data_IF_751934892960
#
_entry.id   IF_751934892960
#
_cell.length_a   1.000
_cell.length_b   1.000
_cell.length_c   1.000
_cell.angle_alpha   90.00
_cell.angle_beta   90.00
_cell.angle_gamma   90.00
#
_symmetry.space_group_name_H-M   'P 1'
#
loop_
_entity.id
_entity.type
_entity.pdbx_description
1 polymer ?
#
# COMPACT_ATOMS: atom_id res chain seq x y z
N UNK A 1 -14.55 -11.31 -16.22
CA UNK A 1 -15.92 -10.75 -16.06
C UNK A 1 -16.84 -11.07 -17.36
N UNK A 2 -17.90 -11.30 -17.28
CA UNK A 2 -18.84 -11.75 -18.37
C UNK A 2 -19.09 -10.22 -19.53
N UNK A 3 -19.24 -10.02 -20.62
CA UNK A 3 -19.85 -8.71 -21.50
C UNK A 3 -20.27 -8.15 -20.96
N UNK A 4 -21.59 -8.67 -20.28
CA UNK A 4 -22.87 -7.74 -19.91
C UNK A 4 -22.04 -6.66 -18.56
N UNK A 5 -21.24 -7.87 -17.86
CA UNK A 5 -20.64 -7.07 -16.57
C UNK A 5 -19.19 -5.77 -17.37
N UNK A 6 -18.75 -6.02 -17.95
CA UNK A 6 -17.62 -4.68 -18.45
C UNK A 6 -18.10 -3.77 -19.20
N UNK A 7 -19.57 -4.20 -20.12
CA UNK A 7 -20.15 -2.76 -20.27
C UNK A 7 -20.87 -2.06 -19.42
N UNK A 8 -21.31 -2.79 -17.94
CA UNK A 8 -21.98 -2.21 -17.33
C UNK A 8 -21.40 -0.37 -16.38
N UNK A 9 -19.74 -0.20 -17.02
CA UNK A 9 -18.87 0.54 -16.43
C UNK A 9 -18.77 0.22 -15.03
N UNK A 10 -19.26 -0.92 -13.83
CA UNK A 10 -19.30 -1.49 -12.63
C UNK A 10 -17.68 -2.23 -12.26
N UNK A 11 -16.63 -2.49 -13.69
CA UNK A 11 -16.04 -3.50 -13.60
C UNK A 11 -15.00 -2.69 -14.72
N UNK A 12 -13.48 -3.08 -15.07
CA UNK A 12 -12.80 -2.92 -15.83
C UNK A 12 -13.12 -3.34 -17.03
N UNK A 13 -12.56 -2.84 -18.03
CA UNK A 13 -12.65 -3.24 -19.97
C UNK A 13 -12.01 -4.26 -20.40
N UNK A 14 -11.68 -5.13 -19.97
CA UNK A 14 -11.06 -6.16 -20.04
C UNK A 14 -10.97 -7.42 -20.17
N UNK A 15 -10.75 -8.67 -21.40
CA UNK A 15 -11.51 -10.01 -20.94
C UNK A 15 -10.91 -10.22 -20.14
N UNK A 16 -9.57 -10.66 -19.83
CA UNK A 16 -8.85 -11.39 -19.12
C UNK A 16 -8.98 -10.28 -17.57
N UNK A 17 -9.82 -10.05 -17.08
CA UNK A 17 -10.09 -9.62 -16.06
C UNK A 17 -11.12 -10.14 -15.20
N UNK A 18 -10.60 -10.62 -14.26
CA UNK A 18 -11.33 -11.54 -13.29
C UNK A 18 -11.97 -10.45 -12.19
N UNK A 19 -13.37 -10.58 -11.94
CA UNK A 19 -13.59 -10.03 -10.74
C UNK A 19 -13.98 -11.30 -9.37
N UNK A 20 -14.33 -10.68 -8.14
CA UNK A 20 -14.60 -11.78 -7.00
C UNK A 20 -16.03 -11.41 -6.87
N UNK A 21 -16.65 -13.07 -6.92
CA UNK A 21 -17.91 -12.78 -6.57
C UNK A 21 -17.96 -13.28 -4.98
N UNK A 22 -19.69 -12.73 -4.51
CA UNK A 22 -20.21 -13.41 -3.65
C UNK A 22 -20.45 -14.72 -3.43
N UNK A 23 -20.32 -15.04 -3.97
CA UNK A 23 -20.86 -16.88 -3.88
C UNK A 23 -22.13 -16.80 -4.50
N UNK A 24 -23.08 -15.79 -5.19
CA UNK A 24 -24.36 -15.80 -5.65
C UNK A 24 -24.28 -15.63 -6.85
N UNK A 25 -22.57 -15.10 -7.55
CA UNK A 25 -22.90 -14.70 -9.08
C UNK A 25 -22.72 -12.67 -9.04
N UNK A 26 -22.97 -12.25 -8.01
CA UNK A 26 -22.59 -10.86 -8.05
C UNK A 26 -21.29 -10.10 -7.75
N UNK A 27 -20.83 -9.80 -8.70
CA UNK A 27 -19.44 -8.67 -8.06
C UNK A 27 -19.47 -8.30 -6.87
N UNK A 28 -18.26 -9.15 -5.73
CA UNK A 28 -18.31 -8.34 -4.54
C UNK A 28 -17.57 -7.09 -3.92
N UNK A 29 -17.08 -6.59 -5.39
CA UNK A 29 -16.63 -5.36 -5.22
C UNK A 29 -16.66 -4.32 -6.43
N UNK A 30 -17.74 -4.17 -6.68
CA UNK A 30 -17.96 -3.15 -8.24
C UNK A 30 -17.26 -1.64 -8.20
N UNK A 31 -17.00 -1.19 -9.01
CA UNK A 31 -16.28 -0.18 -9.61
C UNK A 31 -17.46 0.76 -8.73
N UNK A 32 -16.99 1.80 -7.67
CA UNK A 32 -17.75 2.71 -6.88
C UNK A 32 -17.20 4.49 -7.00
N UNK A 33 -17.49 5.51 -6.50
CA UNK A 33 -17.20 6.51 -6.05
C UNK A 33 -16.90 6.13 -4.58
N UNK A 34 -15.56 7.10 -3.91
CA UNK A 34 -15.64 7.49 -2.76
C UNK A 34 -16.91 7.13 -1.89
N UNK A 35 -16.81 6.63 -0.36
CA UNK A 35 -17.39 6.67 0.78
C UNK A 35 -17.02 7.66 1.72
N UNK A 36 -16.14 8.73 1.24
CA UNK A 36 -15.58 9.72 2.29
C UNK A 36 -15.96 10.66 2.30
N UNK A 37 -17.11 11.53 1.68
CA UNK A 37 -17.45 12.59 1.50
C UNK A 37 -17.41 13.46 2.77
N UNK A 38 -17.65 13.11 4.16
CA UNK A 38 -17.57 14.19 5.07
C UNK A 38 -16.14 14.67 5.84
N UNK A 39 -15.17 13.78 4.91
CA UNK A 39 -13.79 14.05 5.08
C UNK A 39 -13.14 14.76 4.40
N UNK A 40 -13.25 14.26 2.88
CA UNK A 40 -13.11 14.99 1.38
C UNK A 40 -13.99 15.24 0.53
N UNK A 41 -13.99 16.40 0.50
CA UNK A 41 -14.71 17.19 -0.20
C UNK A 41 -14.79 17.23 -1.36
N UNK A 42 -14.21 16.74 -1.99
CA UNK A 42 -14.38 15.81 -4.02
C UNK A 42 -13.82 14.28 -3.80
N UNK A 43 -14.02 13.39 -3.13
CA UNK A 43 -13.73 12.17 -3.42
C UNK A 43 -13.78 11.32 -4.70
N UNK A 44 -13.20 10.19 -4.73
CA UNK A 44 -12.67 9.34 -6.23
C UNK A 44 -14.03 9.80 -6.35
N UNK A 45 -14.42 9.52 -7.80
CA UNK A 45 -15.20 9.21 -8.60
C UNK A 45 -15.16 7.69 -9.34
N UNK A 46 -16.19 7.46 -9.47
CA UNK A 46 -16.07 5.65 -10.37
C UNK A 46 -15.32 6.15 -11.47
N UNK A 47 -15.92 7.01 -12.72
CA UNK A 47 -14.93 6.78 -13.61
C UNK A 47 -13.59 7.37 -13.12
N UNK A 48 -12.56 8.12 -12.37
CA UNK A 48 -11.37 7.91 -12.07
C UNK A 48 -10.92 6.57 -11.10
N UNK A 49 -11.70 6.07 -10.62
CA UNK A 49 -11.76 4.33 -10.24
C UNK A 49 -11.02 3.33 -10.88
N UNK A 50 -12.31 3.83 -12.13
CA UNK A 50 -12.21 2.69 -13.63
C UNK A 50 -10.51 3.06 -14.54
N UNK A 51 -10.79 4.20 -14.15
CA UNK A 51 -9.28 4.89 -14.82
C UNK A 51 -8.05 4.08 -14.82
N UNK A 52 -7.82 4.14 -13.11
CA UNK A 52 -6.45 3.84 -12.61
C UNK A 52 -6.60 2.65 -12.15
N UNK A 53 -7.71 1.86 -12.04
CA UNK A 53 -7.27 0.25 -12.17
C UNK A 53 -7.72 -0.34 -14.23
N UNK A 54 -7.95 0.51 -14.60
CA UNK A 54 -7.87 -0.15 -16.21
C UNK A 54 -6.13 0.04 -16.63
N UNK A 55 -5.81 1.35 -16.22
CA UNK A 55 -4.17 1.99 -16.41
C UNK A 55 -3.18 0.65 -16.02
N UNK A 56 -3.48 0.52 -14.17
CA UNK A 56 -2.75 -0.29 -13.45
C UNK A 56 -2.94 -2.26 -14.57
N UNK A 57 -3.70 -2.65 -14.83
CA UNK A 57 -4.10 -3.80 -15.39
C UNK A 57 -3.29 -4.02 -17.07
N UNK A 58 -3.20 -2.97 -17.33
CA UNK A 58 -2.15 -2.39 -18.81
C UNK A 58 -0.96 -2.37 -18.89
N UNK A 59 -0.49 -1.63 -17.49
CA UNK A 59 0.79 -1.91 -17.42
C UNK A 59 1.44 -3.71 -16.63
N UNK A 60 0.39 -4.18 -15.92
CA UNK A 60 0.45 -5.08 -15.02
C UNK A 60 0.79 -6.66 -16.55
N UNK A 61 -0.42 -6.53 -17.92
CA UNK A 61 -0.23 -7.17 -19.13
C UNK A 61 0.87 -7.32 -19.79
N UNK A 62 1.63 -5.67 -19.38
CA UNK A 62 2.99 -5.72 -20.36
C UNK A 62 4.11 -5.69 -19.39
N UNK A 63 4.42 -6.25 -18.31
CA UNK A 63 5.00 -5.90 -17.51
C UNK A 63 5.72 -7.54 -17.43
N UNK A 64 6.52 -8.01 -17.79
CA UNK A 64 7.57 -9.04 -17.55
C UNK A 64 7.22 -9.32 -15.67
N UNK A 65 6.71 -10.68 -15.87
CA UNK A 65 7.08 -11.49 -14.22
C UNK A 65 7.83 -11.58 -13.75
N UNK A 66 8.99 -11.43 -12.50
CA UNK A 66 10.10 -11.54 -11.72
C UNK A 66 10.13 -12.83 -11.10
N UNK A 67 9.32 -13.79 -10.64
CA UNK A 67 8.61 -14.40 -10.00
C UNK A 67 8.22 -15.48 -10.95
N UNK A 68 7.83 -15.46 -12.00
CA UNK A 68 6.95 -16.36 -12.67
C UNK A 68 7.93 -17.33 -13.75
N UNK A 69 7.90 -18.53 -14.24
CA UNK A 69 8.03 -19.66 -15.76
C UNK A 69 7.23 -19.75 -16.93
N UNK A 70 7.45 -19.56 -17.70
CA UNK A 70 8.28 -19.19 -18.30
C UNK A 70 9.22 -17.74 -18.39
N UNK A 71 9.95 -17.36 -18.30
CA UNK A 71 10.52 -16.17 -18.02
C UNK A 71 9.94 -14.85 -18.97
N UNK A 72 9.31 -15.13 -19.63
CA UNK A 72 8.92 -14.11 -20.45
C UNK A 72 7.35 -13.99 -20.26
N UNK A 73 6.75 -14.76 -19.33
CA UNK A 73 5.43 -14.44 -18.72
C UNK A 73 5.08 -13.07 -18.27
N UNK A 74 3.91 -13.04 -18.89
CA UNK A 74 3.03 -11.68 -18.15
C UNK A 74 3.40 -11.07 -16.27
N UNK A 75 3.23 -10.15 -15.98
CA UNK A 75 3.12 -10.16 -14.17
C UNK A 75 1.41 -11.10 -13.85
N UNK A 76 1.05 -11.50 -13.09
CA UNK A 76 0.14 -11.38 -12.48
C UNK A 76 -0.45 -11.09 -10.96
N UNK A 77 -0.82 -10.37 -10.84
CA UNK A 77 -1.16 -9.30 -9.90
C UNK A 77 -2.96 -8.51 -9.38
N UNK A 78 -3.11 -8.93 -8.20
CA UNK A 78 -4.63 -8.62 -7.54
C UNK A 78 -4.20 -6.72 -7.57
N UNK A 79 -5.64 -5.72 -8.45
CA UNK A 79 -5.15 -4.41 -8.20
C UNK A 79 -6.41 -4.21 -7.11
N UNK A 80 -6.13 -3.19 -6.01
CA UNK A 80 -7.42 -2.49 -5.34
C UNK A 80 -6.97 -1.23 -5.11
N UNK A 81 -8.15 -0.40 -5.28
CA UNK A 81 -8.30 0.65 -4.75
C UNK A 81 -9.35 1.16 -3.38
N UNK A 82 -8.84 1.81 -2.78
CA UNK A 82 -9.33 2.08 -1.39
C UNK A 82 -9.48 3.79 -1.44
N UNK A 83 -10.85 4.19 -0.82
CA UNK A 83 -11.07 5.55 -0.17
C UNK A 83 -10.15 5.82 0.79
N UNK A 84 -10.12 6.44 1.16
CA UNK A 84 -9.50 7.33 2.53
C UNK A 84 -9.93 6.73 4.19
N UNK A 85 -10.67 6.49 4.10
CA UNK A 85 -11.51 5.31 4.89
C UNK A 85 -10.81 3.62 4.60
N UNK A 86 -10.47 3.72 3.84
CA UNK A 86 -10.19 2.25 3.58
C UNK A 86 -11.30 1.56 3.09
N UNK A 87 -11.99 2.40 2.77
CA UNK A 87 -13.29 1.50 1.82
C UNK A 87 -13.00 1.08 0.64
N UNK A 88 -13.01 0.00 0.38
CA UNK A 88 -12.40 -0.86 -1.30
C UNK A 88 -13.80 0.23 -2.09
N UNK A 89 -13.35 0.63 -3.48
CA UNK A 89 -14.07 1.11 -4.45
C UNK A 89 -13.91 0.25 -5.77
N UNK A 90 -12.75 -0.84 -5.71
CA UNK A 90 -13.00 -1.65 -6.92
C UNK A 90 -11.75 -2.35 -6.83
N UNK A 91 -11.78 -3.26 -7.27
CA UNK A 91 -10.79 -4.57 -7.19
C UNK A 91 -11.12 -6.04 -9.11
N UNK A 92 -9.64 -5.45 -9.14
CA UNK A 92 -8.97 -5.91 -10.57
C UNK A 92 -8.27 -7.18 -10.48
N UNK A 93 -8.50 -8.43 -10.98
CA UNK A 93 -7.83 -9.86 -10.61
C UNK A 93 -7.00 -10.02 -12.41
N UNK A 94 -6.35 -10.55 -12.13
CA UNK A 94 -5.62 -11.23 -13.75
C UNK A 94 -5.71 -12.68 -13.35
N UNK A 95 -5.79 -13.62 -14.10
CA UNK A 95 -6.73 -14.59 -14.34
C UNK A 95 -5.36 -15.70 -13.26
N UNK A 96 -4.14 -15.70 -13.14
CA UNK A 96 -3.54 -16.27 -12.21
C UNK A 96 -2.82 -15.77 -11.28
N UNK A 97 -3.50 -14.79 -11.01
CA UNK A 97 -2.68 -13.63 -9.97
C UNK A 97 -2.69 -14.95 -8.47
N UNK A 98 -2.05 -14.70 -7.71
CA UNK A 98 -1.74 -15.53 -6.47
C UNK A 98 -2.68 -15.16 -5.70
N UNK A 99 -3.55 -16.07 -5.21
CA UNK A 99 -4.63 -16.16 -4.01
C UNK A 99 -4.62 -14.99 -3.15
N UNK A 100 -3.19 -14.75 -2.42
CA UNK A 100 -3.19 -13.92 -1.08
C UNK A 100 -2.96 -12.60 -1.55
N UNK A 101 -2.97 -12.53 -3.20
CA UNK A 101 -2.86 -10.71 -3.31
C UNK A 101 -3.91 -10.25 -3.30
N UNK A 102 -5.14 -10.97 -3.29
CA UNK A 102 -6.40 -10.30 -3.13
C UNK A 102 -6.53 -9.46 -2.14
N UNK A 103 -6.25 -10.10 -0.96
CA UNK A 103 -5.84 -9.49 0.93
C UNK A 103 -4.81 -8.81 0.79
N UNK A 104 -3.62 -8.93 0.02
CA UNK A 104 -2.77 -7.98 0.56
C UNK A 104 -2.50 -6.76 -0.66
N UNK A 105 -2.86 -6.60 -1.71
CA UNK A 105 -3.58 -5.68 -2.28
C UNK A 105 -4.35 -4.57 -1.92
N UNK A 106 -5.41 -5.30 -1.18
CA UNK A 106 -6.02 -4.07 -0.39
C UNK A 106 -5.65 -3.60 0.82
N UNK A 107 -4.39 -4.51 2.10
CA UNK A 107 -3.97 -4.29 2.84
C UNK A 107 -2.63 -2.96 2.07
N UNK A 108 -2.29 -3.09 1.37
CA UNK A 108 -1.06 -2.35 0.83
C UNK A 108 -1.47 -1.02 0.41
N UNK A 109 -2.76 -0.72 -0.16
CA UNK A 109 -3.98 0.60 -0.44
C UNK A 109 -3.93 1.04 0.92
N UNK A 110 -4.75 0.10 1.86
CA UNK A 110 -5.01 0.74 3.07
C UNK A 110 -4.00 1.34 3.98
N UNK A 111 -2.82 0.81 3.73
CA UNK A 111 -1.47 1.15 4.50
C UNK A 111 -0.71 2.80 4.20
N UNK A 112 -0.66 3.10 2.51
CA UNK A 112 -0.55 4.53 2.25
C UNK A 112 -1.59 5.06 1.89
N UNK A 113 -2.68 4.93 2.25
CA UNK A 113 -3.86 5.71 2.48
C UNK A 113 -3.95 6.23 4.06
N UNK A 114 -3.81 5.43 5.22
CA UNK A 114 -3.64 5.63 6.47
C UNK A 114 -2.32 6.45 6.84
N UNK A 115 -1.14 5.69 6.24
CA UNK A 115 -0.17 6.62 7.10
C UNK A 115 -0.11 8.33 6.09
N UNK A 116 -0.61 8.28 4.68
CA UNK A 116 -0.50 9.58 4.06
C UNK A 116 -1.43 10.47 5.15
N UNK A 117 -2.89 9.85 5.45
CA UNK A 117 -4.12 10.55 5.61
C UNK A 117 -4.04 11.22 7.37
N UNK A 118 -4.85 12.21 7.23
CA UNK A 118 -4.93 13.32 8.70
C UNK A 118 -5.46 12.47 10.04
N UNK A 119 -5.48 10.84 9.93
CA UNK A 119 -6.26 10.67 11.46
C UNK A 119 -4.88 9.20 11.41
N UNK A 120 -3.97 9.58 10.88
CA UNK A 120 -3.30 8.12 11.48
C UNK A 120 -2.82 8.55 12.97
N UNK A 121 -2.26 9.44 13.24
CA UNK A 121 -1.93 9.52 14.49
C UNK A 121 -2.66 9.24 15.42
N UNK A 122 -4.15 9.77 15.33
CA UNK A 122 -5.68 9.87 16.36
C UNK A 122 -5.93 8.65 16.52
N UNK A 123 -5.95 7.50 14.91
CA UNK A 123 -6.16 6.28 14.98
C UNK A 123 -5.58 5.07 15.97
N UNK A 124 -4.10 5.83 15.70
CA UNK A 124 -3.09 5.13 16.51
C UNK A 124 -3.37 4.90 17.73
N UNK A 125 -3.47 6.43 18.54
CA UNK A 125 -3.32 6.78 19.71
C UNK A 125 -5.09 6.08 20.27
N UNK A 126 -6.20 6.27 19.22
CA UNK A 126 -7.13 5.52 19.84
C UNK A 126 -7.35 3.87 19.98
N UNK A 127 -6.19 3.23 19.35
CA UNK A 127 -6.26 1.83 19.87
C UNK A 127 -5.94 1.35 20.69
N UNK A 128 -6.63 0.40 21.64
CA UNK A 128 -6.55 0.01 22.74
C UNK A 128 -4.94 -0.56 23.51
N UNK A 129 -4.13 -0.85 22.28
CA UNK A 129 -2.95 -1.44 23.23
C UNK A 129 -2.01 -0.02 22.99
N UNK A 130 -1.40 -0.23 24.50
CA UNK A 130 -0.42 1.21 24.48
C UNK A 130 0.67 0.92 23.48
N UNK A 131 1.42 -0.41 23.26
CA UNK A 131 2.02 -0.97 22.07
C UNK A 131 2.37 -0.05 21.01
N UNK A 132 0.81 -0.15 20.20
CA UNK A 132 0.23 0.34 19.34
C UNK A 132 0.59 1.66 19.47
N UNK A 133 -0.54 2.67 20.51
CA UNK A 133 -0.30 3.65 20.81
C UNK A 133 1.87 4.32 20.81
N UNK A 134 2.53 3.44 21.55
CA UNK A 134 3.64 4.05 21.25
C UNK A 134 4.49 4.41 19.89
N UNK A 135 3.87 4.17 18.68
CA UNK A 135 4.26 4.37 17.48
C UNK A 135 3.92 5.50 16.87
N UNK A 136 3.25 6.48 17.38
CA UNK A 136 2.95 7.88 17.05
C UNK A 136 4.19 8.44 17.86
N UNK A 137 4.67 8.02 19.16
CA UNK A 137 5.94 9.06 19.53
C UNK A 137 7.08 8.92 18.79
N UNK A 138 6.91 7.13 18.53
CA UNK A 138 8.33 6.84 17.80
C UNK A 138 8.84 7.40 16.67
N UNK A 139 7.22 7.64 15.69
CA UNK A 139 7.90 8.16 14.55
C UNK A 139 8.00 9.71 14.65
N UNK A 140 7.02 10.44 15.41
CA UNK A 140 7.26 12.05 15.51
C UNK A 140 9.01 12.24 16.02
N UNK A 141 10.18 11.33 16.71
CA UNK A 141 11.02 11.31 17.32
C UNK A 141 11.78 11.29 16.16
N UNK A 142 11.29 9.91 15.50
CA UNK A 142 12.53 9.92 13.95
C UNK A 142 12.26 10.81 13.16
N UNK A 143 11.67 11.61 12.59
CA UNK A 143 11.33 12.53 11.71
C UNK A 143 11.97 13.76 12.27
N UNK A 144 11.94 14.18 13.82
CA UNK A 144 12.02 15.41 14.64
C UNK A 144 10.88 16.27 14.23
N UNK A 145 9.56 15.88 14.06
CA UNK A 145 7.78 16.23 13.65
C UNK A 145 7.38 16.23 14.73
N UNK A 146 7.22 16.66 15.39
CA UNK A 146 6.10 16.41 16.19
C UNK A 146 4.32 16.14 15.63
N UNK A 147 4.81 16.53 14.59
CA UNK A 147 3.34 16.56 13.62
C UNK A 147 2.95 15.49 12.82
N UNK A 148 4.01 15.01 12.81
CA UNK A 148 4.27 13.41 11.71
C UNK A 148 2.86 13.13 12.03
N UNK A 149 2.32 12.02 10.58
CA UNK A 149 1.29 11.06 10.68
C UNK A 149 0.23 11.64 10.84
N UNK A 150 -0.13 13.19 10.61
CA UNK A 150 -1.07 14.27 10.42
C UNK A 150 -1.17 14.30 8.88
N UNK A 151 -1.44 13.58 8.22
CA UNK A 151 -1.69 14.11 6.61
C UNK A 151 -0.57 14.86 5.73
N UNK A 152 0.62 15.53 6.61
CA UNK A 152 1.88 16.09 5.81
C UNK A 152 2.65 15.92 5.22
N UNK A 153 2.39 14.93 5.09
CA UNK A 153 3.53 13.70 3.97
C UNK A 153 2.98 12.42 3.45
N UNK A 154 3.01 12.50 2.22
CA UNK A 154 2.76 11.39 1.47
C UNK A 154 3.70 10.34 1.49
N UNK A 155 3.14 8.72 2.16
CA UNK A 155 4.12 7.76 1.98
C UNK A 155 3.67 6.80 0.72
N UNK A 156 4.10 6.38 -0.08
CA UNK A 156 4.21 5.31 -0.41
C UNK A 156 4.59 4.22 -0.16
N UNK A 157 3.97 2.67 -0.40
CA UNK A 157 4.35 1.46 0.25
C UNK A 157 5.72 1.45 0.57
N UNK A 158 6.93 1.76 -0.34
CA UNK A 158 8.29 1.82 -0.26
C UNK A 158 9.09 2.44 1.14
N UNK A 159 8.56 3.52 0.53
CA UNK A 159 8.87 4.64 2.07
C UNK A 159 8.18 3.63 3.09
N UNK A 160 7.04 3.20 3.48
CA UNK A 160 6.49 2.98 4.71
C UNK A 160 7.77 1.32 5.30
N UNK A 161 7.82 0.33 3.64
CA UNK A 161 8.61 -0.17 4.27
C UNK A 161 10.40 -0.29 4.78
N UNK A 162 10.46 0.89 4.11
CA UNK A 162 12.36 1.70 4.60
C UNK A 162 11.76 1.86 5.77
N UNK A 163 11.16 2.69 6.75
CA UNK A 163 10.57 3.00 7.94
C UNK A 163 10.52 1.93 9.22
N UNK A 164 10.07 0.83 8.68
CA UNK A 164 10.12 -0.32 9.16
C UNK A 164 10.68 -1.19 9.01
N UNK A 165 11.96 -1.23 8.80
CA UNK A 165 13.45 -1.51 8.62
C UNK A 165 14.02 -2.30 10.09
N UNK A 166 14.55 -3.12 10.64
CA UNK A 166 15.07 -3.79 11.97
C UNK A 166 16.75 -2.80 11.83
N UNK A 167 16.86 -2.48 10.57
CA UNK A 167 18.15 -1.63 10.59
C UNK A 167 17.93 -0.34 9.82
N UNK A 168 17.77 0.60 9.82
CA UNK A 168 17.35 2.18 8.89
C UNK A 168 18.34 2.83 8.76
N UNK A 169 18.87 2.98 7.17
CA UNK A 169 18.51 3.03 6.23
C UNK A 169 18.10 1.36 6.02
N UNK A 170 17.96 0.58 4.80
CA UNK A 170 17.80 -0.86 4.67
C UNK A 170 19.57 -1.33 3.83
N UNK A 171 19.76 -2.11 4.46
CA UNK A 171 21.29 -2.69 3.93
C UNK A 171 22.79 -2.22 4.75
N UNK A 172 22.46 -1.18 5.87
CA UNK A 172 23.17 -0.41 6.71
C UNK A 172 23.35 -1.29 8.33
N UNK A 173 23.81 -2.52 8.46
CA UNK A 173 24.24 -3.28 9.64
C UNK A 173 24.23 -2.23 10.79
N UNK A 174 23.81 -2.59 12.12
CA UNK A 174 24.14 -1.97 13.43
C UNK A 174 24.03 -0.54 13.49
N UNK A 175 22.85 0.04 12.59
CA UNK A 175 22.32 1.21 12.93
C UNK A 175 20.94 0.98 13.37
N UNK A 176 20.53 2.18 14.25
CA UNK A 176 19.06 1.99 14.87
C UNK A 176 17.76 1.68 13.71
N UNK A 177 16.90 0.77 14.66
CA UNK A 177 15.67 0.58 14.20
C UNK A 177 15.03 1.68 13.02
N UNK A 178 14.04 1.82 12.07
CA UNK A 178 13.21 2.47 11.58
C UNK A 178 11.78 2.59 12.28
N UNK A 179 11.07 3.65 12.32
CA UNK A 179 9.87 3.97 13.70
C UNK A 179 9.17 3.14 13.35
N UNK A 180 8.91 2.53 12.13
CA UNK A 180 8.25 1.54 12.43
C UNK A 180 8.41 0.12 13.22
N UNK A 181 9.15 -0.21 12.98
CA UNK A 181 10.07 -1.52 13.18
C UNK A 181 10.69 -1.96 15.02
N UNK A 182 10.69 -2.62 15.42
CA UNK A 182 10.91 -3.24 16.25
C UNK A 182 13.07 -3.15 16.51
N UNK A 183 13.51 -2.31 17.41
CA UNK A 183 14.95 -2.46 17.34
C UNK A 183 15.56 -4.16 17.23
N UNK A 184 16.48 -4.21 16.78
CA UNK A 184 16.79 -5.81 16.27
C UNK A 184 16.93 -6.61 17.38
N UNK A 185 17.08 -6.78 18.49
CA UNK A 185 17.42 -7.97 19.95
C UNK A 185 15.91 -8.00 19.82
N UNK A 186 14.71 -7.42 19.55
CA UNK A 186 13.05 -7.64 19.60
C UNK A 186 12.30 -8.20 18.45
N UNK A 187 13.46 -8.46 17.48
CA UNK A 187 12.77 -8.22 16.20
C UNK A 187 13.17 -9.84 15.86
N UNK A 188 11.93 -10.25 14.82
CA UNK A 188 11.46 -11.45 13.63
C UNK A 188 10.73 -11.53 13.10
N UNK A 189 10.65 -12.49 12.02
CA UNK A 189 9.78 -12.11 11.36
C UNK A 189 8.04 -12.27 12.01
N UNK A 190 8.13 -12.77 13.11
CA UNK A 190 6.79 -12.89 13.99
C UNK A 190 6.43 -11.51 14.85
N UNK A 191 8.12 -10.47 14.68
CA UNK A 191 7.74 -9.59 15.68
C UNK A 191 8.32 -8.36 14.61
N UNK A 192 7.97 -7.99 13.80
CA UNK A 192 8.31 -6.72 13.00
C UNK A 192 7.95 -5.53 13.25
N UNK A 193 7.69 -5.05 14.54
CA UNK A 193 6.99 -3.71 14.84
C UNK A 193 5.51 -3.49 14.76
N UNK A 194 5.12 -2.21 14.25
CA UNK A 194 3.74 -1.79 14.47
C UNK A 194 2.70 -2.85 13.64
N UNK A 195 3.16 -3.76 12.36
CA UNK A 195 2.46 -4.98 11.77
C UNK A 195 2.49 -5.68 12.85
N UNK A 196 3.07 -6.31 13.28
CA UNK A 196 2.87 -7.41 14.46
C UNK A 196 2.06 -6.73 15.74
N UNK A 197 2.43 -5.85 16.38
CA UNK A 197 1.22 -5.26 17.20
C UNK A 197 0.08 -4.80 16.87
N UNK A 198 -0.33 -4.37 15.50
CA UNK A 198 -1.50 -3.88 15.36
C UNK A 198 -2.23 -5.43 15.15
N UNK A 199 -1.66 -6.69 15.25
CA UNK A 199 -2.71 -7.91 14.60
C UNK A 199 -2.43 -8.93 16.41
N UNK A 200 -1.95 -8.35 17.18
CA UNK A 200 -1.61 -9.10 18.82
C UNK A 200 -2.15 -10.18 19.48
N UNK A 201 -3.39 -9.08 19.92
CA UNK A 201 -4.70 -8.75 20.53
C UNK A 201 -5.96 -9.59 19.48
N UNK A 202 -5.96 -10.01 18.44
CA UNK A 202 -6.69 -10.56 17.67
C UNK A 202 -6.10 -12.04 17.66
N UNK A 203 -4.72 -12.27 17.96
CA UNK A 203 -3.86 -13.43 18.01
C UNK A 203 -4.14 -14.42 19.17
N UNK A 204 -4.34 -13.35 20.17
CA UNK A 204 -4.29 -13.54 21.76
C UNK A 204 -6.06 -13.94 22.02
N UNK A 205 -6.88 -13.67 21.33
CA UNK A 205 -8.53 -13.77 21.25
C UNK A 205 -8.47 -14.87 20.74
N UNK A 206 -8.44 -15.17 19.33
CA UNK A 206 -7.67 -16.63 18.78
C UNK A 206 -7.54 -18.10 19.43
N UNK A 207 -6.45 -17.62 20.11
CA UNK A 207 -6.01 -18.46 20.88
C UNK A 207 -6.83 -18.73 21.72
N UNK A 208 -6.95 -17.46 22.94
CA UNK A 208 -8.40 -17.80 23.60
C UNK A 208 -9.51 -18.50 23.74
N UNK A 209 -10.33 -18.20 22.28
CA UNK A 209 -11.30 -19.06 21.64
C UNK A 209 -11.28 -20.79 21.29
N UNK A 210 -9.71 -21.12 20.58
CA UNK A 210 -8.99 -22.70 20.37
C UNK A 210 -8.75 -23.33 21.85
N UNK A 211 -8.51 -22.33 22.89
CA UNK A 211 -8.46 -23.41 23.94
C UNK A 211 -9.26 -23.20 25.18
N UNK A 212 -10.62 -22.58 24.84
CA UNK A 212 -12.08 -22.73 25.25
C UNK A 212 -12.27 -21.49 26.43
N UNK A 213 -11.41 -20.66 26.15
CA UNK A 213 -11.22 -19.61 27.33
C UNK A 213 -12.37 -18.49 26.79
N UNK A 214 -12.81 -18.69 25.34
CA UNK A 214 -13.94 -17.95 25.09
C UNK A 214 -14.34 -18.48 24.39
N UNK A 215 -15.93 -18.39 24.11
CA UNK A 215 -17.04 -18.71 23.32
C UNK A 215 -17.22 -18.24 22.18
N UNK A 216 -16.66 -17.06 21.85
CA UNK A 216 -16.33 -16.29 20.77
C UNK A 216 -15.02 -15.92 20.35
N UNK A 217 -14.66 -16.24 18.78
CA UNK A 217 -13.31 -15.92 18.37
C UNK A 217 -12.97 -14.52 17.77
N UNK A 218 -12.11 -14.10 17.73
CA UNK A 218 -11.69 -12.92 16.85
C UNK A 218 -12.46 -12.27 16.35
N UNK A 219 -12.87 -11.08 16.48
CA UNK A 219 -13.48 -10.22 15.50
C UNK A 219 -13.02 -10.38 14.12
N UNK A 220 -14.13 -10.21 13.01
CA UNK A 220 -13.39 -10.78 11.70
C UNK A 220 -12.70 -9.21 10.79
N UNK A 221 -11.34 -8.49 11.72
CA UNK A 221 -10.80 -7.51 10.74
C UNK A 221 -9.25 -7.87 12.03
N UNK A 222 -8.12 -7.20 11.44
CA UNK A 222 -7.26 -7.59 12.10
C UNK A 222 -6.15 -6.68 13.24
N UNK A 223 -7.20 -5.25 13.23
CA UNK A 223 -6.91 -4.47 14.36
C UNK A 223 -7.94 -3.76 15.09
N UNK A 224 -7.25 -3.20 16.19
CA UNK A 224 -7.93 -2.80 17.02
C UNK A 224 -8.62 -1.41 16.80
N UNK A 225 -7.98 -0.86 16.09
CA UNK A 225 -8.35 0.71 15.73
C UNK A 225 -9.46 1.23 15.74
N UNK A 226 -9.88 2.24 16.48
CA UNK A 226 -11.29 2.63 15.94
C UNK A 226 -12.13 2.80 15.02
N UNK A 227 -12.86 2.43 14.62
CA UNK A 227 -13.89 2.35 13.40
C UNK A 227 -14.20 4.10 13.20
N UNK A 228 -13.89 4.06 11.53
CA UNK A 228 -14.56 5.24 11.21
C UNK A 228 -15.83 6.02 11.91
N UNK A 229 -15.58 7.24 12.29
CA UNK A 229 -16.84 7.93 12.67
C UNK A 229 -18.27 7.41 11.26
N UNK A 230 -19.42 6.64 11.26
CA UNK A 230 -20.38 6.31 10.39
C UNK A 230 -19.78 5.07 9.74
N UNK A 231 -19.20 4.25 10.07
CA UNK A 231 -18.74 2.94 9.54
C UNK A 231 -18.58 1.86 10.61
N UNK A 232 -19.04 0.85 10.09
CA UNK A 232 -18.61 -0.61 10.87
C UNK A 232 -17.23 -1.42 10.38
N UNK A 233 -16.34 -0.15 10.53
CA UNK A 233 -14.88 -0.56 10.03
C UNK A 233 -13.68 1.20 10.51
N UNK A 234 -12.76 0.38 10.34
CA UNK A 234 -11.30 0.86 10.55
C UNK A 234 -10.58 1.18 9.04
N UNK A 235 -9.97 2.10 9.53
CA UNK A 235 -8.87 2.11 8.28
C UNK A 235 -7.53 1.37 7.77
N UNK A 236 -7.53 0.49 8.55
CA UNK A 236 -7.01 -0.22 8.46
C UNK A 236 -7.35 -1.81 8.96
N UNK A 237 -8.30 -2.37 8.45
CA UNK A 237 -9.34 -3.26 8.77
C UNK A 237 -8.47 -4.66 7.99
N UNK A 238 -7.37 -4.69 7.67
CA UNK A 238 -6.65 -5.97 7.11
C UNK A 238 -4.66 -5.93 7.87
N UNK A 239 -4.60 -4.91 8.75
CA UNK A 239 -4.06 -4.53 9.17
C UNK A 239 -3.08 -3.38 7.88
N UNK A 240 -1.62 -3.58 8.35
CA UNK A 240 -0.82 -2.77 7.61
C UNK A 240 0.03 -3.78 6.66
N UNK A 241 0.73 -3.13 5.41
CA UNK A 241 2.08 -4.13 4.63
C UNK A 241 2.82 -3.31 4.68
N UNK A 242 4.37 -3.70 4.93
CA UNK A 242 5.56 -2.88 4.84
C UNK A 242 6.59 -3.47 3.81
N UNK A 243 5.93 -3.68 2.84
CA UNK A 243 6.93 -4.16 1.53
C UNK A 243 5.95 -3.04 -0.01
N UNK A 244 6.79 -3.31 -0.63
CA UNK A 244 6.26 -2.10 -2.73
C UNK A 244 5.22 -2.45 -2.78
N UNK A 245 4.72 -1.71 -3.56
CA UNK A 245 3.13 -2.03 -4.39
C UNK A 245 2.04 -1.41 -4.23
N UNK A 246 2.35 0.04 -3.28
CA UNK A 246 0.97 1.12 -3.41
C UNK A 246 1.17 2.35 -3.66
N UNK A 247 0.44 3.07 -3.99
CA UNK A 247 0.61 4.76 -4.01
C UNK A 247 -0.65 5.30 -3.61
N UNK A 248 -0.37 6.80 -2.80
CA UNK A 248 -1.46 7.19 -2.57
C UNK A 248 -2.29 8.13 -3.86
N UNK A 249 -3.42 8.20 -4.14
CA UNK A 249 -3.82 9.09 -4.77
C UNK A 249 -4.53 10.36 -4.32
N UNK A 250 -3.91 11.51 -5.05
CA UNK A 250 -4.12 12.79 -4.86
C UNK A 250 -4.85 13.19 -5.83
N UNK A 251 -5.55 14.86 -5.26
CA UNK A 251 -6.47 15.35 -6.31
C UNK A 251 -5.96 16.85 -5.16
N UNK A 252 -4.57 17.32 -6.22
CA UNK A 252 -4.10 18.47 -5.77
C UNK A 252 -3.26 18.20 -4.37
N UNK A 253 -3.65 19.00 -3.27
CA UNK A 253 -2.76 18.42 -2.03
C UNK A 253 -3.22 17.31 -1.22
N UNK A 254 -4.68 17.29 -1.96
CA UNK A 254 -5.70 16.53 -0.66
C UNK A 254 -5.87 14.83 -0.84
N UNK A 255 -4.93 13.96 0.27
CA UNK A 255 -5.45 12.66 -0.18
C UNK A 255 -6.85 12.23 -0.72
N UNK A 256 -6.84 11.39 -1.65
CA UNK A 256 -8.51 11.48 -1.71
C UNK A 256 -8.87 9.55 -1.97
N UNK A 257 -7.74 8.70 -1.53
CA UNK A 257 -7.69 7.35 -1.46
C UNK A 257 -6.60 6.93 -1.95
N UNK A 258 -6.14 5.75 -2.15
CA UNK A 258 -4.90 4.63 -2.77
C UNK A 258 -5.25 3.60 -3.54
N UNK A 259 -3.66 3.16 -4.28
CA UNK A 259 -4.05 2.13 -5.05
C UNK A 259 -2.63 1.27 -4.52
N UNK A 260 -3.12 -0.26 -4.60
CA UNK A 260 -2.57 -1.46 -4.15
C UNK A 260 -2.37 -2.46 -5.19
N UNK A 261 -0.90 -3.17 -5.35
CA UNK A 261 -0.89 -4.08 -6.07
C UNK A 261 -0.12 -5.49 -5.37
N UNK A 262 -0.28 -6.08 -5.62
CA UNK A 262 -0.04 -7.64 -5.00
C UNK A 262 -0.14 -9.11 -6.08
N UNK A 263 1.06 -9.74 -6.21
CA UNK A 263 1.34 -10.68 -7.10
C UNK A 263 2.44 -11.32 -7.82
N UNK A 264 2.87 -10.67 -7.91
CA UNK A 264 5.06 -10.38 -8.33
C UNK A 264 5.92 -9.93 -7.60
N UNK A 265 6.96 -9.73 -8.18
CA UNK A 265 8.11 -9.57 -7.61
C UNK A 265 7.83 -8.08 -6.98
N UNK A 266 8.23 -7.24 -5.80
CA UNK A 266 7.91 -6.21 -5.24
C UNK A 266 8.22 -4.79 -6.25
N UNK A 267 9.09 -4.81 -7.48
CA UNK A 267 9.51 -3.92 -7.82
C UNK A 267 8.13 -3.68 -9.07
N UNK A 268 7.96 -5.30 -9.73
CA UNK A 268 6.61 -5.19 -10.51
C UNK A 268 5.67 -4.84 -9.87
N UNK A 269 4.96 -5.14 -8.75
CA UNK A 269 4.12 -4.65 -7.65
C UNK A 269 4.16 -2.94 -7.80
N UNK A 270 5.08 -2.35 -7.44
CA UNK A 270 5.45 -0.93 -7.41
C UNK A 270 5.41 0.02 -8.80
N UNK A 271 6.01 -0.80 -9.81
CA UNK A 271 5.81 -0.18 -11.16
C UNK A 271 4.42 -0.12 -11.46
N UNK A 272 3.88 -1.57 -11.27
CA UNK A 272 2.24 -0.88 -12.12
C UNK A 272 2.02 -0.13 -11.12
N UNK A 273 1.85 -0.02 -9.55
CA UNK A 273 1.05 1.21 -8.85
C UNK A 273 1.28 2.25 -9.07
N UNK A 274 2.68 2.61 -9.56
CA UNK A 274 3.37 4.27 -10.03
C UNK A 274 2.83 4.13 -11.41
N UNK A 275 2.95 3.78 -12.30
CA UNK A 275 2.52 4.09 -13.55
C UNK A 275 0.76 3.81 -13.96
N UNK A 276 0.34 2.46 -12.97
CA UNK A 276 -1.14 2.87 -12.96
C UNK A 276 -1.55 4.03 -13.16
N UNK A 277 -1.28 4.64 -11.42
CA UNK A 277 -1.68 5.84 -10.69
C UNK A 277 -1.26 7.19 -11.70
N UNK A 278 -0.27 7.41 -12.90
CA UNK A 278 0.32 8.07 -13.54
C UNK A 278 -0.64 8.00 -14.80
N UNK A 279 -0.53 6.96 -15.76
CA UNK A 279 -1.87 7.35 -16.52
C UNK A 279 -3.02 6.90 -16.35
N UNK A 280 -3.33 6.59 -15.46
CA UNK A 280 -4.86 6.55 -15.34
C UNK A 280 -5.05 8.61 -14.92
N UNK A 281 -4.55 9.01 -13.98
CA UNK A 281 -4.39 10.48 -13.81
C UNK A 281 -4.44 11.48 -15.14
N UNK A 282 -3.46 10.97 -15.58
CA UNK A 282 -3.14 11.57 -17.57
C UNK A 282 -4.40 11.21 -17.98
N UNK A 283 -4.94 9.92 -18.27
CA UNK A 283 -6.30 9.95 -19.39
C UNK A 283 -7.83 10.63 -18.59
N UNK A 284 -7.87 10.90 -17.75
CA UNK A 284 -8.92 10.91 -16.67
C UNK A 284 -9.16 12.45 -15.85
N UNK A 285 -7.58 13.03 -16.06
CA UNK A 285 -7.25 14.18 -14.83
C UNK A 285 -8.04 13.96 -13.95
N UNK A 286 -7.71 15.13 -12.98
CA UNK A 286 -8.27 15.77 -11.29
C UNK A 286 -7.73 14.86 -10.52
N UNK A 287 -6.85 13.83 -10.71
CA UNK A 287 -6.13 12.81 -9.52
C UNK A 287 -4.79 12.38 -10.32
N UNK A 288 -3.93 12.40 -9.73
CA UNK A 288 -2.29 12.00 -9.64
C UNK A 288 -1.59 11.08 -8.23
N UNK A 289 -0.40 11.67 -8.35
CA UNK A 289 0.78 11.30 -8.05
C UNK A 289 0.14 12.69 -6.40
N UNK A 290 0.84 12.37 -5.45
CA UNK A 290 1.38 13.24 -4.08
C UNK A 290 1.80 14.33 -5.09
N UNK A 291 2.04 15.45 -5.09
CA UNK A 291 3.10 16.81 -5.11
C UNK A 291 4.58 16.65 -4.60
N UNK A 292 5.28 16.72 -5.56
CA UNK A 292 6.97 16.53 -5.04
C UNK A 292 7.03 16.92 -3.56
N UNK A 293 7.30 18.43 -3.44
CA UNK A 293 6.84 18.72 -2.39
C UNK A 293 6.51 18.10 -0.70
N UNK A 294 5.46 17.59 -1.08
CA UNK A 294 4.95 16.57 0.62
C UNK A 294 5.44 15.18 0.17
N UNK A 295 5.91 14.72 -0.69
CA UNK A 295 6.42 13.33 -0.68
C UNK A 295 7.37 12.64 0.68
N UNK A 296 7.50 11.56 0.91
CA UNK A 296 8.09 11.08 2.03
C UNK A 296 9.87 11.04 1.82
N UNK A 297 10.03 11.45 0.24
CA UNK A 297 11.49 11.46 -0.26
C UNK A 297 11.94 12.95 0.22
N UNK A 298 11.36 13.51 0.50
CA UNK A 298 11.62 15.27 0.97
C UNK A 298 11.88 14.75 2.42
N UNK A 299 11.94 14.03 3.71
CA UNK A 299 12.02 13.58 4.64
C UNK A 299 14.12 13.08 5.09
N UNK A 300 14.31 13.84 6.11
CA UNK A 300 15.88 13.63 5.84
C UNK A 300 15.88 13.11 7.36
N UNK A 301 16.09 11.95 7.80
CA UNK A 301 16.13 11.44 9.07
C UNK A 301 18.05 10.93 9.58
N UNK A 302 18.46 12.02 10.54
CA UNK A 302 19.63 11.98 10.91
C UNK A 302 19.82 10.34 11.39
N UNK A 303 21.19 9.65 10.97
CA UNK A 303 21.91 8.49 11.09
C UNK A 303 22.85 8.52 11.59
N UNK A 304 23.60 7.12 12.21
CA UNK A 304 24.86 7.14 13.16
C UNK A 304 26.13 7.80 12.54
N UNK A 305 27.46 8.12 12.84
CA UNK A 305 28.21 9.23 12.28
C UNK A 305 29.37 7.78 11.42
N UNK A 306 29.17 7.73 10.12
CA UNK A 306 29.84 6.96 9.39
C UNK A 306 29.15 6.88 7.81
N UNK A 307 28.00 7.26 7.82
CA UNK A 307 26.74 7.39 6.98
C UNK A 307 26.65 8.87 6.35
N UNK A 308 26.91 9.11 5.25
CA UNK A 308 26.81 10.60 5.02
C UNK A 308 25.62 11.45 5.25
N UNK A 309 25.94 12.56 5.99
CA UNK A 309 24.64 13.20 7.08
C UNK A 309 23.42 12.60 6.31
N UNK A 310 23.15 12.11 7.22
CA UNK A 310 21.24 12.21 6.77
C UNK A 310 21.20 11.25 5.61
N UNK A 311 20.12 10.19 6.07
CA UNK A 311 19.08 9.42 5.58
C UNK A 311 17.86 9.86 5.08
N UNK A 312 17.47 9.42 3.22
CA UNK A 312 15.78 10.20 2.77
C UNK A 312 15.05 8.88 2.90
N UNK A 313 14.09 9.20 3.26
CA UNK A 313 12.70 8.27 3.40
C UNK A 313 12.51 8.25 1.53
N UNK A 314 13.46 7.15 0.90
CA UNK A 314 13.18 6.60 -0.25
C UNK A 314 11.97 6.32 -1.05
N UNK A 315 11.51 6.36 -1.98
CA UNK A 315 10.62 5.73 -2.60
C UNK A 315 9.04 6.07 -3.19
N UNK A 316 9.65 7.31 -3.74
CA UNK A 316 9.32 8.28 -4.79
C UNK A 316 9.25 8.29 -6.20
N UNK A 317 8.92 7.89 -7.07
CA UNK A 317 8.96 7.74 -8.28
C UNK A 317 10.22 7.10 -9.10
N UNK A 318 10.62 8.02 -10.94
CA UNK A 318 11.30 7.13 -11.42
C UNK A 318 12.68 6.47 -10.84
N UNK A 319 13.42 7.15 -10.05
CA UNK A 319 14.85 7.45 -10.40
C UNK A 319 15.51 6.06 -10.01
N UNK A 320 14.60 5.36 -9.67
CA UNK A 320 14.96 3.60 -9.43
C UNK A 320 14.12 3.00 -10.75
N UNK A 321 13.38 3.62 -11.30
CA UNK A 321 12.44 2.97 -12.67
C UNK A 321 13.39 3.19 -13.79
N UNK A 322 14.05 3.80 -13.78
CA UNK A 322 14.84 4.86 -15.10
C UNK A 322 15.83 4.05 -14.96
N UNK A 323 16.64 2.90 -14.80
CA UNK A 323 17.48 2.26 -15.17
C UNK A 323 16.25 1.20 -15.83
N UNK A 324 15.74 2.06 -16.83
CA UNK A 324 15.01 1.41 -18.35
C UNK A 324 15.32 2.69 -19.18
N UNK A 325 16.36 1.62 -20.53
CA UNK A 325 16.67 2.85 -21.64
C UNK A 325 15.34 3.13 -22.59
N UNK A 326 15.25 3.98 -22.17
CA UNK A 326 13.91 5.27 -23.11
C UNK A 326 14.40 5.12 -24.83
N UNK A 327 15.09 3.92 -25.49
CA UNK A 327 15.11 4.12 -26.80
C UNK A 327 13.49 3.42 -27.44
N UNK A 328 12.31 4.15 -27.66
CA UNK A 328 11.36 3.79 -28.05
C UNK A 328 11.51 3.30 -29.58
N UNK A 329 11.66 1.60 -29.08
CA UNK A 329 12.02 0.56 -30.81
C UNK A 329 11.32 -0.81 -30.28
N UNK A 330 11.15 -1.34 -29.36
CA UNK A 330 10.67 -2.62 -29.28
C UNK A 330 10.40 -3.00 -28.00
N UNK A 331 9.04 -2.91 -27.86
CA UNK A 331 7.64 -3.48 -27.59
C UNK A 331 7.51 -3.97 -26.00
N UNK A 332 8.92 -4.26 -25.51
CA UNK A 332 8.91 -4.83 -23.82
C UNK A 332 9.37 -3.96 -22.76
N UNK A 333 8.80 -3.86 -21.99
CA UNK A 333 9.28 -3.06 -20.47
C UNK A 333 10.42 -3.73 -19.72
N UNK A 334 11.56 -4.01 -19.65
CA UNK A 334 12.27 -5.00 -18.77
C UNK A 334 13.01 -4.36 -17.41
N UNK A 335 12.80 -4.46 -16.39
CA UNK A 335 13.48 -3.66 -15.47
C UNK A 335 15.32 -4.72 -15.35
N UNK A 336 15.91 -4.12 -15.20
CA UNK A 336 17.41 -4.94 -14.53
C UNK A 336 16.93 -4.47 -13.32
N UNK A 337 17.48 -5.51 -12.29
CA UNK A 337 17.47 -5.67 -10.94
C UNK A 337 19.01 -4.85 -10.82
N UNK A 338 19.07 -4.12 -10.10
CA UNK A 338 20.24 -3.24 -9.56
C UNK A 338 20.50 -4.55 -8.29
N UNK A 339 21.64 -5.46 -9.05
CA UNK A 339 22.58 -6.10 -7.85
C UNK A 339 23.29 -5.04 -7.24
N UNK A 340 23.30 -4.72 -6.28
CA UNK A 340 24.07 -4.01 -5.01
C UNK A 340 25.77 -4.25 -5.73
N UNK A 341 26.15 -3.52 -6.69
CA UNK A 341 28.12 -2.93 -6.62
C UNK A 341 28.13 -1.94 -5.89
N UNK A 342 28.98 -2.64 -4.31
CA UNK A 342 29.62 -1.77 -3.88
C UNK A 342 31.12 -1.84 -4.19
N UNK A 343 30.95 -0.35 -4.88
CA UNK A 343 32.92 -0.46 -5.76
C UNK A 343 33.19 0.75 -5.28
N UNK A 344 34.52 1.25 -3.95
CA UNK A 344 35.03 2.16 -4.04
C UNK A 344 35.25 2.49 -2.75
#
# INVERSE_FOLDING_TARGET
ATAAERSSGNTIDNVDAFILTDGSGANRYPLRAGTDAGRVATPLTQPEVKAVLEEAFKIMSRARAQIRKPLDSPAQVTISIVDTDGSILGVARSPDAPIFGTDVSVQKARTVAFFSGANAASDLLGNPSPDVQSYVAKTRTFFADPTALTGKFAFAARSVGNIARPFYPDGEIAQAAGSLSRPYNQWSPFSTGLQSALILNNVAEHVGFILGASATDTRQRCTFTPDVPGKAQNRLQNGIQIFPGASPIYRGNTLVGAVGISGDGIDQDDMISFLGLYNGGQRIGGVGHAPAAIRADTLVVAVGAGVSDGAIVSGWGAAWIVAVDMTIGSGVVQMAGIAGTATG
#
